data_IF_151036998079
#
_entry.id   IF_151036998079
#
_cell.length_a   1.000
_cell.length_b   1.000
_cell.length_c   1.000
_cell.angle_alpha   90.00
_cell.angle_beta   90.00
_cell.angle_gamma   90.00
#
_symmetry.space_group_name_H-M   'P 1'
#
loop_
_entity.id
_entity.type
_entity.pdbx_description
1 polymer ?
#
# COMPACT_ATOMS: atom_id res chain seq x y z
N UNK A 1 -15.08 28.69 21.66
CA UNK A 1 -15.46 29.14 20.01
C UNK A 1 -16.06 28.53 19.21
N UNK A 2 -17.03 29.46 18.53
CA UNK A 2 -18.53 28.95 17.96
C UNK A 2 -18.37 27.30 16.94
N UNK A 3 -19.08 27.03 17.16
CA UNK A 3 -19.29 25.25 16.51
C UNK A 3 -18.74 25.84 14.73
N UNK A 4 -19.29 26.97 14.31
CA UNK A 4 -18.87 27.35 12.97
C UNK A 4 -17.31 27.99 12.76
N UNK A 5 -16.77 28.76 13.72
CA UNK A 5 -15.23 29.01 13.82
C UNK A 5 -14.22 27.08 14.08
N UNK A 6 -14.81 26.38 14.75
CA UNK A 6 -14.44 25.42 14.24
C UNK A 6 -14.18 24.76 12.58
N UNK A 7 -15.92 24.38 12.37
CA UNK A 7 -16.03 23.95 11.26
C UNK A 7 -14.72 24.72 9.85
N UNK A 8 -14.38 26.11 10.01
CA UNK A 8 -13.65 26.71 8.95
C UNK A 8 -12.22 26.81 9.51
N UNK A 9 -11.93 26.48 11.00
CA UNK A 9 -10.40 26.15 11.09
C UNK A 9 -10.47 24.51 10.52
N UNK A 10 -11.15 23.84 10.55
CA UNK A 10 -10.62 22.22 10.11
C UNK A 10 -10.53 22.44 8.43
N UNK A 11 -11.52 23.31 7.97
CA UNK A 11 -11.51 23.46 6.31
C UNK A 11 -10.06 24.09 5.83
N UNK A 12 -9.64 25.01 6.60
CA UNK A 12 -8.50 25.51 6.10
C UNK A 12 -7.25 24.29 6.62
N UNK A 13 -6.95 24.27 7.38
CA UNK A 13 -6.76 22.97 7.80
C UNK A 13 -6.69 21.52 6.79
N UNK A 14 -7.64 21.37 5.87
CA UNK A 14 -7.29 20.63 5.00
C UNK A 14 -6.94 21.12 4.12
N UNK A 15 -7.23 22.49 3.33
CA UNK A 15 -6.87 23.19 2.05
C UNK A 15 -5.22 22.99 2.76
N UNK A 16 -4.82 23.54 4.20
CA UNK A 16 -3.03 23.69 3.82
C UNK A 16 -2.55 22.06 3.38
N UNK A 17 -3.14 21.08 4.22
CA UNK A 17 -2.75 19.43 3.75
C UNK A 17 -2.65 19.62 2.34
N UNK A 18 -3.96 20.00 1.25
CA UNK A 18 -3.53 19.70 -0.47
C UNK A 18 -2.85 20.37 -0.69
N UNK A 19 -2.75 22.11 -0.57
CA UNK A 19 -2.21 23.07 -1.20
C UNK A 19 -0.66 22.83 -0.65
N UNK A 20 -0.32 22.97 0.28
CA UNK A 20 1.29 23.17 1.09
C UNK A 20 2.20 21.98 1.30
N UNK A 21 0.96 21.10 1.84
CA UNK A 21 1.84 19.66 1.87
C UNK A 21 1.68 18.59 0.97
N UNK A 22 1.02 19.10 -0.04
CA UNK A 22 0.92 18.68 -1.42
C UNK A 22 0.32 16.71 -1.19
N UNK A 23 -0.68 16.68 -0.07
CA UNK A 23 -1.00 14.99 0.30
C UNK A 23 -1.71 14.29 -0.71
N UNK A 24 -1.66 13.26 -0.59
CA UNK A 24 -2.62 11.94 -1.64
C UNK A 24 -4.22 12.65 -0.72
N UNK A 25 -5.14 12.21 -1.89
CA UNK A 25 -6.30 12.21 -1.23
C UNK A 25 -6.66 10.63 0.33
N UNK A 26 -6.30 9.58 -0.58
CA UNK A 26 -6.07 9.05 1.03
C UNK A 26 -5.77 9.28 2.42
N UNK A 27 -4.40 10.06 2.06
CA UNK A 27 -3.89 10.55 3.81
C UNK A 27 -4.39 11.93 3.79
N UNK A 28 -5.04 12.43 2.86
CA UNK A 28 -6.38 13.59 3.42
C UNK A 28 -7.03 12.70 4.20
N UNK A 29 -7.88 12.11 3.83
CA UNK A 29 -8.98 11.28 4.67
C UNK A 29 -8.84 10.53 6.05
N UNK A 30 -7.63 10.26 5.75
CA UNK A 30 -6.65 9.42 7.04
C UNK A 30 -7.08 10.88 7.88
N UNK A 31 -6.04 11.48 7.84
CA UNK A 31 -5.66 12.84 8.61
C UNK A 31 -7.48 13.84 9.03
N UNK A 32 -8.28 14.11 8.07
CA UNK A 32 -9.57 14.07 8.50
C UNK A 32 -10.34 13.11 9.68
N UNK A 33 -10.30 12.02 9.23
CA UNK A 33 -11.01 11.02 10.31
C UNK A 33 -10.19 11.22 11.51
N UNK A 34 -8.91 11.22 11.54
CA UNK A 34 -7.80 11.28 13.17
C UNK A 34 -8.36 12.65 13.83
N UNK A 35 -8.54 13.65 12.86
CA UNK A 35 -8.50 14.86 13.80
C UNK A 35 -10.07 14.99 14.07
N UNK A 36 -11.34 14.10 13.43
CA UNK A 36 -12.28 14.10 13.87
C UNK A 36 -12.49 13.36 15.44
N UNK A 37 -11.66 12.37 15.68
CA UNK A 37 -11.89 11.78 16.71
C UNK A 37 -10.86 12.51 17.83
N UNK A 38 -10.24 13.68 17.51
CA UNK A 38 -9.45 14.44 18.44
C UNK A 38 -10.71 15.66 18.89
N UNK A 39 -11.24 16.09 17.51
CA UNK A 39 -12.25 16.97 17.90
C UNK A 39 -13.27 16.55 18.86
N UNK A 40 -14.07 15.32 18.85
CA UNK A 40 -15.15 14.88 19.24
C UNK A 40 -14.91 14.51 20.38
N UNK A 41 -13.42 14.12 20.84
CA UNK A 41 -12.97 13.68 22.32
C UNK A 41 -13.44 15.35 22.92
N UNK A 42 -12.40 16.43 22.69
CA UNK A 42 -12.45 17.89 23.45
C UNK A 42 -13.62 18.60 23.14
N UNK A 43 -15.11 18.16 22.23
CA UNK A 43 -16.05 18.72 22.53
C UNK A 43 -16.71 17.85 23.25
N UNK A 44 -16.35 16.50 24.05
CA UNK A 44 -17.01 15.91 24.39
C UNK A 44 -16.90 16.67 26.42
N UNK A 45 -15.35 16.86 26.34
CA UNK A 45 -14.44 17.54 27.34
C UNK A 45 -14.59 19.04 27.85
N UNK A 46 -15.27 19.72 26.79
CA UNK A 46 -16.19 21.36 26.71
C UNK A 46 -14.70 21.84 26.72
N UNK A 47 -13.74 21.41 25.88
CA UNK A 47 -12.65 21.85 25.42
C UNK A 47 -12.64 22.75 24.13
N UNK A 48 -11.51 24.01 23.92
CA UNK A 48 -11.41 24.52 22.66
C UNK A 48 -10.06 23.89 22.24
N UNK A 49 -10.20 24.00 20.71
CA UNK A 49 -8.81 23.57 20.64
C UNK A 49 -7.86 24.25 20.41
N UNK A 50 -8.03 25.63 20.76
CA UNK A 50 -7.00 26.42 20.98
C UNK A 50 -6.27 26.89 22.24
N UNK A 51 -6.75 25.97 22.73
CA UNK A 51 -7.10 26.24 24.91
C UNK A 51 -6.26 24.67 24.83
N UNK A 52 -6.30 23.95 24.34
CA UNK A 52 -5.83 22.32 24.48
C UNK A 52 -4.37 22.15 25.40
N UNK A 53 -3.81 21.93 26.49
CA UNK A 53 -2.54 21.30 27.10
C UNK A 53 -2.29 20.07 26.87
N UNK A 54 -0.76 20.13 27.19
CA UNK A 54 -0.49 18.85 27.18
C UNK A 54 -0.99 17.10 27.55
N UNK A 55 -1.30 17.83 28.52
CA UNK A 55 -2.22 16.85 29.62
C UNK A 55 -3.42 16.20 28.94
N UNK A 56 -4.46 17.07 28.24
CA UNK A 56 -5.46 16.86 27.26
C UNK A 56 -5.14 15.99 26.80
N UNK A 57 -4.32 16.14 26.12
CA UNK A 57 -3.33 15.15 24.43
C UNK A 57 -2.95 13.82 25.21
N UNK A 58 -2.55 13.71 26.67
CA UNK A 58 -2.39 12.58 27.43
C UNK A 58 -3.19 12.08 27.91
N UNK A 59 -4.19 12.56 28.07
CA UNK A 59 -5.53 11.91 28.46
C UNK A 59 -6.18 11.35 27.03
N UNK A 60 -6.39 12.12 25.95
CA UNK A 60 -7.29 11.78 24.64
C UNK A 60 -6.34 10.47 24.09
N UNK A 61 -4.79 10.47 24.54
CA UNK A 61 -3.78 9.53 23.91
C UNK A 61 -4.58 8.16 24.84
N UNK A 62 -4.14 8.01 26.17
CA UNK A 62 -4.95 7.21 27.32
C UNK A 62 -5.94 6.96 26.30
N UNK A 63 -7.08 7.60 26.37
CA UNK A 63 -8.42 7.12 25.81
C UNK A 63 -8.30 6.28 24.68
N UNK A 64 -7.53 6.61 23.64
CA UNK A 64 -7.35 5.70 22.57
C UNK A 64 -6.89 4.32 23.10
N UNK A 65 -5.93 4.20 23.81
CA UNK A 65 -5.68 2.37 24.46
C UNK A 65 -6.69 1.84 24.91
N UNK A 66 -7.48 2.65 25.89
CA UNK A 66 -8.24 2.08 26.40
C UNK A 66 -9.65 1.51 26.11
N UNK A 67 -10.01 2.01 24.79
CA UNK A 67 -11.54 1.73 23.78
C UNK A 67 -10.52 0.38 22.50
N UNK A 68 -8.91 0.22 22.99
CA UNK A 68 -8.26 -1.29 22.34
C UNK A 68 -7.66 -0.93 20.79
N UNK A 69 -7.47 0.71 20.67
CA UNK A 69 -7.25 0.84 19.29
C UNK A 69 -5.26 0.55 19.53
N UNK A 70 -5.17 -0.10 18.35
CA UNK A 70 -3.61 -1.29 18.37
C UNK A 70 -2.39 0.26 18.39
N UNK A 71 -1.19 0.25 19.26
CA UNK A 71 -0.44 1.13 19.13
C UNK A 71 0.16 1.51 17.83
N UNK A 72 0.11 0.89 16.72
CA UNK A 72 0.49 1.55 15.69
C UNK A 72 -0.70 2.33 15.00
N UNK A 73 -1.92 2.03 14.85
CA UNK A 73 -2.56 3.37 14.66
C UNK A 73 -2.91 4.68 15.61
N UNK A 74 -2.46 4.19 17.02
CA UNK A 74 -2.42 5.51 17.80
C UNK A 74 -1.83 6.38 17.50
N UNK A 75 -0.22 5.68 17.00
CA UNK A 75 1.11 6.65 16.22
C UNK A 75 0.78 6.89 15.35
N UNK A 76 -0.12 6.87 14.32
CA UNK A 76 -0.88 7.26 13.12
C UNK A 76 -1.61 8.70 13.69
N UNK A 77 -2.42 8.28 14.16
CA UNK A 77 -3.46 9.54 14.63
C UNK A 77 -2.79 10.83 15.67
N UNK A 78 -1.69 9.94 16.25
CA UNK A 78 -1.23 11.53 17.35
C UNK A 78 -0.32 11.86 16.20
N UNK A 79 0.11 11.07 15.12
CA UNK A 79 1.07 12.40 14.08
C UNK A 79 -0.25 13.22 13.13
N UNK A 80 -1.36 12.59 13.29
CA UNK A 80 -2.28 13.60 12.51
C UNK A 80 -2.94 14.84 13.37
N UNK A 81 -2.81 14.52 14.86
CA UNK A 81 -2.75 15.80 16.04
C UNK A 81 -1.50 16.61 15.47
N UNK A 82 -0.49 16.20 15.96
CA UNK A 82 0.69 17.03 16.01
C UNK A 82 0.52 17.52 14.60
N UNK A 83 0.13 17.58 13.28
CA UNK A 83 0.09 18.08 11.88
C UNK A 83 -1.10 19.08 12.13
N UNK A 84 -2.12 18.96 13.03
CA UNK A 84 -2.93 19.82 12.98
C UNK A 84 -2.28 20.95 14.23
N UNK A 85 -2.03 20.58 15.09
CA UNK A 85 -1.34 21.98 15.85
C UNK A 85 -0.71 23.02 15.21
N UNK A 86 0.85 22.18 14.98
CA UNK A 86 1.76 22.59 13.83
C UNK A 86 0.96 23.55 13.13
N UNK A 87 -0.07 23.23 12.54
CA UNK A 87 -1.17 24.06 11.71
C UNK A 87 -1.75 25.29 12.39
N UNK A 88 -2.34 24.83 13.81
CA UNK A 88 -3.18 26.69 14.17
C UNK A 88 -1.92 27.21 14.86
N UNK A 89 -0.62 26.54 15.21
CA UNK A 89 0.76 27.85 15.36
C UNK A 89 1.18 28.59 14.32
N UNK A 90 0.70 27.71 13.07
CA UNK A 90 1.42 28.35 11.63
C UNK A 90 0.67 29.26 11.26
N UNK A 91 -1.08 29.35 11.19
CA UNK A 91 -2.30 29.73 10.73
C UNK A 91 -2.31 31.27 11.94
N UNK A 92 -1.72 31.01 13.31
CA UNK A 92 -2.10 32.22 14.16
C UNK A 92 -3.03 32.21 14.77
N UNK A 93 -3.52 30.62 15.42
CA UNK A 93 -4.65 30.55 16.24
C UNK A 93 -4.09 30.08 17.37
N UNK A 94 -2.80 29.51 17.06
CA UNK A 94 -2.27 29.63 18.76
C UNK A 94 -0.64 30.20 18.75
N UNK A 95 -0.09 30.11 19.64
CA UNK A 95 1.39 30.72 20.06
C UNK A 95 2.24 29.88 20.08
N UNK A 96 1.88 28.51 20.41
CA UNK A 96 2.74 27.34 21.22
C UNK A 96 1.97 26.24 20.03
N UNK A 97 3.04 24.78 20.63
CA UNK A 97 2.39 23.36 20.41
C UNK A 97 2.52 22.50 21.30
N UNK A 98 1.09 22.08 21.65
CA UNK A 98 0.85 21.98 22.99
C UNK A 98 1.47 20.04 22.15
N UNK A 99 1.55 19.72 21.46
CA UNK A 99 2.08 18.24 21.11
C UNK A 99 3.76 18.04 20.87
N UNK A 100 4.44 19.24 21.06
CA UNK A 100 6.08 18.73 21.50
C UNK A 100 6.84 18.37 22.19
N UNK A 101 5.83 17.21 23.08
CA UNK A 101 6.04 16.83 24.27
C UNK A 101 5.36 15.78 24.68
N UNK A 102 4.42 15.58 23.51
CA UNK A 102 3.44 14.74 23.83
C UNK A 102 4.14 13.36 23.00
N UNK A 103 4.14 12.24 23.66
CA UNK A 103 4.64 10.58 23.61
C UNK A 103 4.24 9.93 22.93
N UNK A 104 4.41 9.04 21.92
CA UNK A 104 3.71 8.11 21.09
C UNK A 104 3.96 6.80 21.65
N UNK A 105 3.12 5.72 21.57
CA UNK A 105 3.41 4.39 22.02
C UNK A 105 4.37 3.55 21.31
N UNK A 106 4.78 3.59 22.05
CA UNK A 106 6.39 2.18 21.40
C UNK A 106 5.78 1.09 20.79
N UNK A 107 6.13 1.29 19.23
CA UNK A 107 5.76 -0.49 18.56
C UNK A 107 6.73 -1.42 18.77
N UNK A 108 6.16 -2.44 18.72
CA UNK A 108 7.46 -3.58 19.03
C UNK A 108 7.49 -3.59 17.92
N UNK A 109 8.67 -4.12 17.56
CA UNK A 109 9.36 -4.47 16.13
C UNK A 109 8.72 -5.71 16.22
N UNK A 110 8.03 -5.93 15.27
CA UNK A 110 7.22 -7.23 14.51
C UNK A 110 8.36 -7.32 13.36
N UNK A 111 9.12 -8.51 12.95
CA UNK A 111 9.83 -8.79 11.89
C UNK A 111 9.26 -9.31 10.79
N UNK A 112 8.77 -8.10 9.46
CA UNK A 112 7.91 -8.46 8.97
C UNK A 112 7.55 -10.06 8.66
N UNK A 113 6.66 -10.85 8.29
CA UNK A 113 6.67 -12.16 7.88
C UNK A 113 6.96 -11.90 6.12
N UNK A 114 8.14 -12.71 5.85
CA UNK A 114 8.14 -12.95 4.18
C UNK A 114 7.69 -14.52 4.26
N UNK A 115 7.38 -15.12 2.96
CA UNK A 115 6.87 -16.37 2.36
C UNK A 115 8.73 -17.02 1.44
N UNK A 116 8.93 -17.56 1.89
CA UNK A 116 9.57 -18.72 0.98
C UNK A 116 8.68 -18.79 -0.51
N UNK A 117 10.00 -18.96 -1.74
CA UNK A 117 9.26 -19.81 -2.66
C UNK A 117 8.59 -21.00 -2.88
N UNK A 118 8.87 -21.84 -1.98
CA UNK A 118 8.17 -22.90 -1.80
C UNK A 118 6.72 -22.78 -1.30
N UNK A 119 6.79 -21.78 -0.32
CA UNK A 119 5.44 -21.37 0.58
C UNK A 119 4.47 -20.53 -0.74
N UNK A 120 5.21 -19.82 -1.32
CA UNK A 120 4.40 -19.60 -2.88
C UNK A 120 3.58 -20.39 -3.65
N UNK A 121 4.78 -21.20 -4.21
CA UNK A 121 4.53 -22.82 -4.70
C UNK A 121 3.17 -23.15 -3.80
N UNK A 122 3.18 -23.37 -2.53
CA UNK A 122 2.15 -23.90 -1.98
C UNK A 122 1.22 -23.00 -1.92
N UNK A 123 1.05 -22.17 -2.13
CA UNK A 123 -0.05 -21.23 -2.13
C UNK A 123 -0.72 -21.35 -3.38
N UNK A 124 -0.65 -20.97 -4.56
CA UNK A 124 -0.82 -21.28 -6.33
C UNK A 124 -1.33 -22.36 -6.10
N UNK A 125 -0.77 -24.03 -5.74
CA UNK A 125 -1.08 -25.32 -5.61
C UNK A 125 -2.63 -25.29 -5.14
N UNK A 126 -2.54 -24.39 -4.18
CA UNK A 126 -4.00 -24.83 -3.27
C UNK A 126 -5.42 -24.34 -3.97
N UNK A 127 -4.85 -23.36 -4.92
CA UNK A 127 -6.00 -22.47 -6.04
C UNK A 127 -6.48 -23.90 -6.88
N UNK A 128 -8.29 -24.43 -6.73
CA UNK A 128 -9.01 -24.95 -7.69
C UNK A 128 -9.13 -24.08 -8.50
N UNK A 129 -8.32 -24.93 -9.81
CA UNK A 129 -8.46 -24.12 -11.39
C UNK A 129 -9.88 -24.69 -12.13
N UNK A 130 -10.54 -25.52 -11.69
CA UNK A 130 -11.60 -25.95 -12.29
C UNK A 130 -12.79 -24.55 -12.07
N UNK A 131 -12.31 -24.07 -10.96
CA UNK A 131 -13.47 -22.55 -10.66
C UNK A 131 -12.69 -21.08 -11.61
N UNK A 132 -14.17 -21.08 -12.24
CA UNK A 132 -14.05 -19.73 -13.19
C UNK A 132 -12.61 -18.30 -12.91
N UNK A 133 -12.44 -18.69 -11.44
CA UNK A 133 -11.53 -17.70 -10.95
C UNK A 133 -10.21 -17.82 -10.76
N UNK A 134 -10.07 -19.33 -11.15
CA UNK A 134 -8.74 -20.30 -10.23
C UNK A 134 -7.54 -19.59 -10.95
N UNK A 135 -7.60 -19.56 -12.58
CA UNK A 135 -6.29 -18.86 -13.76
C UNK A 135 -5.91 -17.53 -12.87
N UNK A 136 -6.96 -17.16 -13.10
CA UNK A 136 -7.02 -15.29 -12.17
C UNK A 136 -6.03 -15.13 -11.07
N UNK A 137 -6.72 -16.07 -9.87
CA UNK A 137 -6.27 -15.64 -8.58
C UNK A 137 -4.96 -16.82 -8.79
N UNK A 138 -4.42 -17.37 -9.35
CA UNK A 138 -3.00 -17.75 -9.51
C UNK A 138 -2.08 -16.82 -10.18
N UNK A 139 -2.94 -16.26 -11.24
CA UNK A 139 -1.97 -15.25 -11.94
C UNK A 139 -2.00 -13.98 -11.09
N UNK A 140 -2.57 -13.49 -10.67
CA UNK A 140 -2.63 -12.69 -9.58
C UNK A 140 -1.12 -13.04 -8.22
N UNK A 141 -1.56 -14.02 -7.64
CA UNK A 141 -0.33 -14.39 -6.59
C UNK A 141 1.03 -14.31 -7.48
N UNK A 142 1.39 -14.97 -8.55
CA UNK A 142 2.52 -15.10 -9.49
C UNK A 142 2.99 -13.78 -9.83
N UNK A 143 2.12 -12.88 -10.27
CA UNK A 143 2.46 -11.24 -10.48
C UNK A 143 2.74 -10.49 -9.43
N UNK A 144 2.19 -10.67 -8.25
CA UNK A 144 2.44 -10.05 -6.83
C UNK A 144 4.19 -10.27 -6.35
N UNK A 145 4.20 -11.46 -6.58
CA UNK A 145 5.23 -11.96 -6.01
C UNK A 145 6.64 -12.29 -7.23
N UNK A 146 6.28 -12.12 -8.48
CA UNK A 146 7.26 -12.04 -9.21
C UNK A 146 7.69 -10.57 -9.62
N UNK A 147 6.81 -9.21 -9.39
CA UNK A 147 7.18 -7.97 -9.86
C UNK A 147 6.94 -7.55 -8.65
N UNK A 148 6.79 -7.84 -7.66
CA UNK A 148 7.01 -6.80 -6.20
C UNK A 148 5.73 -5.53 -6.41
N UNK A 149 4.56 -5.98 -7.00
CA UNK A 149 3.59 -5.06 -7.16
C UNK A 149 2.96 -4.25 -5.46
N UNK A 150 2.59 -3.45 -5.79
CA UNK A 150 1.44 -3.06 -4.52
C UNK A 150 0.36 -3.31 -5.48
N UNK A 151 -0.54 -3.49 -4.75
CA UNK A 151 -1.90 -4.25 -4.70
C UNK A 151 -2.96 -2.81 -5.69
N UNK A 152 -2.71 -1.75 -5.10
CA UNK A 152 -2.95 -0.82 -5.95
C UNK A 152 -2.63 -0.88 -7.71
N UNK A 153 -1.65 -0.78 -7.69
CA UNK A 153 -0.58 -1.22 -8.71
C UNK A 153 -1.18 -2.41 -9.72
N UNK A 154 -1.25 -3.37 -8.98
CA UNK A 154 -2.10 -4.68 -9.78
C UNK A 154 -3.16 -4.32 -9.43
N UNK A 155 -4.50 -4.07 -9.00
CA UNK A 155 -5.85 -3.47 -9.20
C UNK A 155 -6.15 -2.68 -10.51
N UNK A 156 -5.11 -1.54 -10.72
CA UNK A 156 -5.23 -0.78 -12.07
C UNK A 156 -4.16 -1.09 -12.89
N UNK A 157 -3.92 -2.76 -13.06
CA UNK A 157 -2.48 -2.94 -14.35
C UNK A 157 -3.71 -2.93 -15.46
N UNK A 158 -3.50 -2.63 -16.79
CA UNK A 158 -3.98 -2.56 -17.76
C UNK A 158 -3.48 -3.25 -18.88
N UNK A 159 -4.37 -3.87 -19.87
CA UNK A 159 -3.35 -4.49 -21.12
C UNK A 159 -2.88 -3.64 -21.85
N UNK A 160 -2.92 -2.85 -21.90
CA UNK A 160 -2.54 -2.10 -22.97
C UNK A 160 -0.69 -1.29 -22.01
N UNK A 161 -0.72 -1.48 -20.75
CA UNK A 161 0.92 -1.50 -20.28
C UNK A 161 1.53 -3.05 -20.01
N UNK A 162 0.96 -3.80 -20.76
CA UNK A 162 2.02 -5.15 -21.19
C UNK A 162 2.38 -5.48 -21.71
N UNK A 163 3.69 -5.36 -21.94
CA UNK A 163 4.39 -5.53 -22.77
C UNK A 163 5.48 -7.07 -22.80
N UNK A 164 4.26 -8.26 -22.95
CA UNK A 164 5.15 -9.60 -22.04
C UNK A 164 5.78 -9.78 -23.33
N UNK A 165 5.81 -9.68 -24.90
CA UNK A 165 7.35 -10.18 -25.74
C UNK A 165 8.28 -9.73 -25.31
N UNK A 166 8.55 -8.65 -24.39
CA UNK A 166 9.74 -7.70 -23.91
C UNK A 166 9.86 -7.86 -22.75
N UNK A 167 8.99 -9.01 -21.93
CA UNK A 167 8.86 -9.19 -20.84
C UNK A 167 8.94 -7.82 -19.54
N UNK A 168 7.68 -6.94 -20.11
CA UNK A 168 8.02 -6.15 -19.03
C UNK A 168 6.37 -5.43 -18.75
N UNK A 169 6.08 -4.96 -17.95
CA UNK A 169 4.56 -4.09 -17.22
C UNK A 169 5.05 -2.67 -17.47
N UNK A 170 4.44 -1.94 -17.63
CA UNK A 170 4.32 -0.48 -17.11
C UNK A 170 3.55 -0.48 -16.08
N UNK A 171 3.89 0.10 -14.93
CA UNK A 171 2.95 0.34 -13.85
C UNK A 171 3.01 1.99 -13.47
N UNK A 172 1.84 2.07 -13.01
CA UNK A 172 1.40 3.79 -12.51
C UNK A 172 1.45 3.95 -10.79
N UNK A 173 3.01 4.43 -10.38
CA UNK A 173 3.18 4.78 -8.62
C UNK A 173 2.35 5.46 -8.54
N UNK A 174 2.81 6.17 -7.15
CA UNK A 174 2.31 7.27 -6.11
C UNK A 174 3.10 8.52 -6.85
N UNK A 175 2.11 9.15 -7.33
CA UNK A 175 2.25 10.86 -7.62
C UNK A 175 2.14 10.56 -9.30
N UNK A 176 1.89 9.97 -9.78
CA UNK A 176 1.36 9.32 -11.37
C UNK A 176 2.58 9.45 -12.01
N UNK A 177 3.67 9.03 -11.49
CA UNK A 177 5.13 8.39 -12.00
C UNK A 177 5.01 6.68 -12.25
N UNK A 178 5.14 6.75 -13.92
CA UNK A 178 5.63 5.62 -13.88
C UNK A 178 6.73 4.56 -14.29
N UNK A 179 6.92 3.34 -13.82
CA UNK A 179 7.96 2.80 -14.13
C UNK A 179 7.67 1.20 -14.86
N UNK A 180 9.25 0.49 -15.77
CA UNK A 180 9.17 -0.32 -16.04
C UNK A 180 9.16 -1.27 -14.94
N UNK A 181 8.91 -2.40 -15.09
CA UNK A 181 8.28 -3.48 -14.11
C UNK A 181 8.70 -4.89 -14.78
N UNK A 182 9.85 -5.38 -14.70
CA UNK A 182 10.59 -6.94 -15.93
C UNK A 182 9.95 -8.17 -14.97
N UNK A 183 8.27 -8.72 -15.63
CA UNK A 183 7.92 -9.58 -15.39
C UNK A 183 8.79 -11.08 -15.79
N UNK A 184 8.05 -12.33 -15.26
CA UNK A 184 8.78 -13.46 -15.05
C UNK A 184 8.28 -14.42 -16.28
N UNK A 185 8.77 -15.03 -16.88
CA UNK A 185 8.23 -16.15 -17.48
C UNK A 185 6.86 -17.01 -17.26
N UNK A 186 7.17 -17.31 -16.06
CA UNK A 186 5.85 -17.76 -15.32
C UNK A 186 4.59 -17.21 -15.03
N UNK A 187 4.71 -16.17 -14.66
CA UNK A 187 3.98 -14.89 -14.65
C UNK A 187 3.56 -14.76 -15.92
N UNK A 188 4.08 -14.33 -16.79
CA UNK A 188 3.33 -14.35 -18.44
C UNK A 188 2.50 -15.40 -18.78
N UNK A 189 3.20 -16.60 -18.32
CA UNK A 189 2.46 -18.09 -18.32
C UNK A 189 0.83 -18.09 -18.46
N UNK A 190 0.89 -17.91 -16.72
CA UNK A 190 -0.38 -18.15 -15.78
C UNK A 190 -1.45 -16.78 -16.33
N UNK A 191 -0.65 -15.47 -16.93
CA UNK A 191 -1.52 -14.07 -17.04
C UNK A 191 -1.85 -14.73 -19.05
N UNK A 192 -1.39 -15.68 -19.17
CA UNK A 192 -1.54 -16.53 -20.28
C UNK A 192 -2.95 -17.32 -20.16
N UNK A 193 -3.31 -18.18 -19.28
CA UNK A 193 -3.94 -18.96 -18.86
C UNK A 193 -5.12 -18.14 -18.37
N UNK A 194 -5.05 -17.27 -17.82
CA UNK A 194 -6.12 -16.57 -17.37
C UNK A 194 -6.61 -15.21 -18.60
N UNK A 195 -6.29 -15.04 -19.70
CA UNK A 195 -6.58 -14.05 -20.63
C UNK A 195 -7.48 -15.24 -21.40
N UNK A 196 -7.14 -16.00 -21.62
CA UNK A 196 -8.24 -17.99 -22.26
C UNK A 196 -9.49 -17.11 -21.35
N UNK A 197 -9.30 -17.91 -19.92
CA UNK A 197 -10.48 -17.45 -19.54
C UNK A 197 -11.82 -16.46 -19.28
N UNK A 198 -10.95 -15.01 -19.46
CA UNK A 198 -11.38 -13.63 -19.60
C UNK A 198 -12.06 -13.33 -20.81
N UNK A 199 -11.57 -13.51 -22.22
CA UNK A 199 -11.91 -13.60 -23.20
C UNK A 199 -13.26 -14.15 -23.86
N UNK A 200 -14.00 -14.94 -22.25
CA UNK A 200 -15.62 -15.55 -22.25
C UNK A 200 -16.54 -14.85 -21.11
N UNK A 201 -15.74 -13.07 -20.62
CA UNK A 201 -16.13 -12.75 -19.98
C UNK A 201 -16.98 -11.74 -20.55
N UNK A 202 -18.41 -11.46 -19.71
CA UNK A 202 -19.32 -10.19 -19.72
C UNK A 202 -18.36 -9.37 -19.08
N UNK A 203 -17.69 -8.38 -20.11
CA UNK A 203 -17.19 -7.09 -19.39
C UNK A 203 -17.84 -6.05 -19.44
N UNK A 204 -17.86 -5.11 -18.34
CA UNK A 204 -18.58 -4.11 -18.48
C UNK A 204 -17.88 -2.93 -19.31
N UNK A 205 -19.12 -2.09 -19.92
CA UNK A 205 -18.23 -0.97 -20.47
C UNK A 205 -17.02 -0.11 -19.51
N UNK A 206 -15.70 0.24 -20.34
CA UNK A 206 -14.97 0.78 -19.37
C UNK A 206 -14.31 0.05 -18.60
N UNK A 207 -14.08 -1.11 -18.37
CA UNK A 207 -13.33 -2.14 -18.13
C UNK A 207 -12.90 -2.69 -18.57
N UNK A 208 -12.43 -2.89 -20.20
CA UNK A 208 -12.42 -3.47 -21.37
C UNK A 208 -10.65 -3.53 -21.09
N UNK A 209 -9.77 -2.89 -20.32
CA UNK A 209 -8.37 -2.57 -20.32
C UNK A 209 -7.69 -3.33 -19.44
N UNK A 210 -8.86 -2.91 -17.93
CA UNK A 210 -8.30 -4.06 -16.99
C UNK A 210 -7.73 -5.20 -16.61
N UNK A 211 -6.88 -5.73 -16.47
CA UNK A 211 -5.95 -6.65 -16.58
C UNK A 211 -7.32 -8.40 -15.76
N UNK A 212 -7.31 -7.75 -14.48
CA UNK A 212 -7.78 -8.54 -13.61
C UNK A 212 -9.25 -8.28 -13.21
N UNK A 213 -10.57 -9.01 -13.54
CA UNK A 213 -12.01 -8.37 -13.52
C UNK A 213 -12.22 -9.84 -12.19
N UNK A 214 -13.35 -9.48 -11.73
CA UNK A 214 -14.61 -9.68 -11.24
C UNK A 214 -14.97 -10.30 -11.91
N UNK A 215 -16.42 -11.38 -11.49
CA UNK A 215 -17.10 -12.24 -11.97
C UNK A 215 -18.69 -11.43 -12.69
N UNK A 216 -18.21 -10.15 -12.47
CA UNK A 216 -19.43 -9.13 -12.79
C UNK A 216 -18.65 -8.77 -13.82
N UNK A 217 -17.26 -8.88 -14.64
CA UNK A 217 -17.03 -7.80 -15.36
C UNK A 217 -15.92 -6.74 -15.12
N UNK A 218 -16.52 -6.03 -13.50
CA UNK A 218 -15.48 -5.01 -13.26
C UNK A 218 -14.09 -5.36 -12.89
N UNK A 219 -13.67 -4.40 -12.34
CA UNK A 219 -11.85 -4.05 -12.00
C UNK A 219 -11.79 -5.09 -10.93
N UNK A 220 -10.69 -5.81 -10.07
CA UNK A 220 -10.66 -5.88 -8.47
C UNK A 220 -10.29 -5.00 -7.78
N UNK A 221 -11.39 -4.76 -6.02
CA UNK A 221 -10.84 -4.13 -5.71
C UNK A 221 -9.70 -4.20 -4.79
N UNK A 222 -8.74 -3.61 -3.99
CA UNK A 222 -8.06 -4.21 -3.10
C UNK A 222 -8.25 -5.06 -1.86
N UNK A 223 -9.44 -5.37 -1.28
CA UNK A 223 -10.35 -5.77 -0.43
C UNK A 223 -10.42 -7.31 -0.94
N UNK A 224 -10.88 -7.26 -1.92
CA UNK A 224 -11.43 -8.64 -3.42
C UNK A 224 -9.20 -9.27 -3.19
N UNK A 225 -8.71 -8.57 -3.50
CA UNK A 225 -7.12 -9.31 -3.53
C UNK A 225 -6.82 -9.82 -2.05
N UNK A 226 -7.01 -9.00 -1.18
CA UNK A 226 -6.75 -9.72 0.49
C UNK A 226 -7.90 -10.83 0.85
N UNK A 227 -8.63 -10.65 0.17
CA UNK A 227 -9.90 -11.51 1.03
C UNK A 227 -9.43 -13.30 0.04
N UNK A 228 -9.39 -12.94 -1.10
CA UNK A 228 -8.48 -14.05 -1.94
C UNK A 228 -7.77 -14.65 -1.47
N UNK A 229 -6.68 -13.57 -0.99
CA UNK A 229 -5.13 -13.99 -0.86
C UNK A 229 -5.00 -14.98 1.01
N UNK A 230 -5.56 -14.28 1.32
CA UNK A 230 -6.39 -15.20 2.77
C UNK A 230 -7.24 -16.16 2.98
N UNK A 231 -8.20 -16.38 2.10
CA UNK A 231 -8.27 -17.72 1.65
C UNK A 231 -7.56 -18.94 1.31
N UNK A 232 -6.66 -18.67 0.16
CA UNK A 232 -5.73 -19.38 -0.28
C UNK A 232 -5.10 -19.27 0.80
N UNK A 233 -4.43 -19.11 1.63
CA UNK A 233 -3.65 -18.96 2.70
C UNK A 233 -3.58 -19.88 3.84
N UNK A 234 -5.20 -19.70 3.94
CA UNK A 234 -5.68 -21.02 5.10
C UNK A 234 -6.20 -22.48 4.16
N UNK A 235 -6.66 -22.25 2.86
CA UNK A 235 -6.38 -23.39 2.08
C UNK A 235 -5.00 -23.94 1.85
N UNK A 236 -3.87 -23.74 1.99
CA UNK A 236 -2.73 -23.84 1.97
C UNK A 236 -2.11 -24.21 3.60
N UNK A 237 -2.62 -24.11 4.55
CA UNK A 237 -2.13 -24.79 5.48
C UNK A 237 -1.12 -23.78 6.03
N UNK A 238 -1.11 -22.81 5.67
CA UNK A 238 0.11 -21.58 5.80
C UNK A 238 -0.47 -20.86 6.66
N UNK A 239 0.46 -20.56 8.00
CA UNK A 239 0.17 -20.18 9.69
C UNK A 239 0.26 -18.46 9.46
N UNK A 240 1.22 -18.32 8.61
CA UNK A 240 2.23 -16.54 8.66
C UNK A 240 0.34 -15.94 8.06
N UNK A 241 0.46 -14.79 8.67
CA UNK A 241 -0.66 -13.31 7.91
C UNK A 241 -0.16 -12.68 6.74
N UNK A 242 -0.78 -13.56 5.24
CA UNK A 242 -0.52 -13.18 5.09
C UNK A 242 -1.73 -11.98 4.08
N UNK A 243 -0.66 -10.88 3.12
CA UNK A 243 -1.28 -10.17 2.68
C UNK A 243 -0.74 -10.13 1.40
N UNK A 244 -1.14 -8.93 0.41
CA UNK A 244 -0.88 -8.37 -0.84
C UNK A 244 0.81 -7.72 -0.51
N UNK A 245 0.92 -7.07 0.48
CA UNK A 245 1.96 -6.59 1.46
C UNK A 245 3.45 -7.79 1.70
N UNK A 246 2.69 -8.52 2.16
CA UNK A 246 3.74 -9.95 2.25
C UNK A 246 4.50 -10.74 1.23
N UNK A 247 3.33 -10.67 -0.06
CA UNK A 247 4.09 -10.81 -1.52
C UNK A 247 4.99 -10.23 -1.72
N UNK A 248 4.87 -8.76 -1.79
CA UNK A 248 5.24 -8.04 -2.11
C UNK A 248 7.17 -7.85 -1.34
N UNK A 249 6.98 -8.29 -0.13
CA UNK A 249 7.72 -7.97 0.59
C UNK A 249 8.83 -9.53 0.46
N UNK A 250 8.07 -10.44 0.72
CA UNK A 250 8.77 -11.79 -0.25
C UNK A 250 9.74 -11.64 -1.26
N UNK A 251 9.05 -10.70 -2.39
CA UNK A 251 9.70 -10.76 -3.58
C UNK A 251 10.85 -10.02 -3.37
N UNK A 252 10.81 -8.97 -2.54
CA UNK A 252 12.17 -8.22 -2.17
C UNK A 252 13.25 -9.24 -1.52
N UNK A 253 13.29 -9.71 -0.43
CA UNK A 253 13.59 -11.03 0.02
C UNK A 253 14.23 -11.64 -0.66
N UNK A 254 13.63 -12.26 -1.76
CA UNK A 254 13.92 -13.58 -2.33
C UNK A 254 14.89 -12.84 -3.78
N UNK A 255 14.97 -11.33 -4.07
CA UNK A 255 15.73 -11.01 -5.06
C UNK A 255 17.10 -10.77 -3.91
N UNK A 256 17.03 -9.86 -2.65
CA UNK A 256 18.00 -9.60 -1.66
C UNK A 256 19.13 -11.41 -1.28
N UNK A 257 18.41 -12.29 -1.08
CA UNK A 257 19.18 -13.51 -1.02
C UNK A 257 19.57 -14.11 -1.95
N UNK A 258 18.61 -13.83 -3.19
CA UNK A 258 20.05 -14.12 -4.39
C UNK A 258 20.99 -13.19 -4.34
N UNK A 259 20.85 -12.27 -4.25
CA UNK A 259 22.76 -11.54 -4.51
C UNK A 259 22.22 -10.35 -5.35
N UNK A 260 20.82 -9.96 -5.72
CA UNK A 260 20.72 -8.76 -6.23
C UNK A 260 21.16 -7.17 -5.40
N UNK A 261 21.64 -6.25 -5.78
CA UNK A 261 21.91 -4.82 -5.81
C UNK A 261 20.54 -4.86 -4.90
N UNK A 262 20.93 -3.85 -3.37
CA UNK A 262 19.50 -3.16 -2.77
C UNK A 262 18.83 -2.43 -3.52
N UNK A 263 20.00 -1.21 -4.56
CA UNK A 263 19.41 0.07 -4.93
C UNK A 263 18.64 -0.39 -6.24
N UNK A 264 18.80 -1.39 -7.06
CA UNK A 264 17.89 -2.33 -7.75
C UNK A 264 16.69 -2.64 -7.31
N UNK A 265 16.30 -3.39 -6.46
CA UNK A 265 15.30 -3.38 -5.52
C UNK A 265 14.72 -2.34 -5.08
N UNK A 266 15.59 -1.20 -4.22
CA UNK A 266 14.60 0.09 -4.07
C UNK A 266 13.77 0.40 -5.70
N UNK A 267 14.69 0.57 -6.65
CA UNK A 267 14.16 1.18 -7.65
C UNK A 267 13.16 0.10 -8.46
N UNK A 268 12.69 -1.28 -8.11
CA UNK A 268 11.54 -1.90 -8.75
C UNK A 268 10.76 -1.90 -7.68
N UNK A 269 11.34 -1.40 -6.52
CA UNK A 269 9.49 -1.55 -5.59
C UNK A 269 9.03 -0.06 -6.13
N UNK A 270 9.45 1.13 -6.46
CA UNK A 270 9.66 2.42 -6.38
C UNK A 270 9.59 3.21 -5.05
N UNK A 271 10.38 3.15 -4.26
CA UNK A 271 10.90 3.50 -3.03
C UNK A 271 11.09 5.15 -3.14
N UNK A 272 9.94 6.17 -2.98
CA UNK A 272 10.81 7.61 -2.93
C UNK A 272 11.59 7.76 -1.54
N UNK A 273 12.82 7.18 -1.57
CA UNK A 273 13.44 8.11 -0.77
C UNK A 273 14.19 9.64 -1.20
N UNK A 274 14.06 10.55 -0.14
CA UNK A 274 14.49 12.13 -0.18
C UNK A 274 15.88 12.41 -0.88
N UNK A 275 16.43 11.24 -1.00
CA UNK A 275 17.79 11.54 -1.66
C UNK A 275 18.17 11.16 -3.15
N UNK A 276 16.93 9.97 -3.64
CA UNK A 276 17.57 9.19 -4.93
C UNK A 276 17.06 9.77 -6.13
N UNK A 277 16.36 10.48 -6.39
CA UNK A 277 15.46 11.12 -7.81
C UNK A 277 16.41 11.03 -8.82
N UNK A 278 17.90 11.48 -8.42
CA UNK A 278 19.21 11.32 -9.25
C UNK A 278 19.56 9.93 -9.44
N UNK A 279 20.04 9.19 -8.45
CA UNK A 279 20.22 7.97 -9.01
C UNK A 279 19.29 6.88 -9.60
N UNK A 280 17.87 7.20 -9.42
CA UNK A 280 17.48 6.26 -10.60
C UNK A 280 17.01 6.76 -11.93
N UNK A 281 17.93 7.10 -12.49
CA UNK A 281 17.71 7.91 -13.81
C UNK A 281 18.81 7.00 -14.77
N UNK A 282 19.93 6.77 -13.85
CA UNK A 282 21.25 5.84 -14.86
C UNK A 282 20.69 4.64 -14.27
N UNK A 283 19.92 4.06 -13.83
CA UNK A 283 19.84 2.45 -13.63
C UNK A 283 18.89 1.89 -15.38
N UNK A 284 19.41 1.47 -15.98
CA UNK A 284 19.06 1.27 -17.57
C UNK A 284 18.16 -0.27 -17.50
N UNK A 285 16.97 0.13 -18.19
CA UNK A 285 16.28 -0.86 -18.38
C UNK A 285 16.96 -2.66 -18.35
N UNK A 286 17.90 -2.50 -19.12
CA UNK A 286 18.65 -3.51 -19.00
C UNK A 286 19.51 -4.43 -17.75
N UNK A 287 19.75 -3.37 -17.03
CA UNK A 287 19.96 -3.19 -15.73
C UNK A 287 18.91 -4.34 -14.64
N UNK A 288 18.15 -3.75 -14.62
CA UNK A 288 16.85 -4.19 -13.96
C UNK A 288 16.20 -5.39 -14.34
N UNK A 289 16.71 -5.69 -15.72
CA UNK A 289 15.91 -7.28 -16.32
C UNK A 289 16.99 -8.35 -16.17
N UNK A 290 18.26 -7.71 -16.13
CA UNK A 290 19.13 -8.53 -15.40
C UNK A 290 19.05 -9.19 -14.24
N UNK A 291 19.02 -8.46 -13.16
CA UNK A 291 19.07 -8.31 -11.87
C UNK A 291 17.90 -9.51 -11.31
N UNK A 292 16.63 -8.88 -12.25
CA UNK A 292 15.50 -9.88 -11.86
C UNK A 292 15.94 -11.60 -13.24
N UNK A 293 16.30 -11.82 -13.81
CA UNK A 293 16.98 -12.81 -14.49
C UNK A 293 17.59 -13.66 -13.90
N UNK A 294 19.26 -13.19 -13.14
CA UNK A 294 19.55 -13.59 -12.42
C UNK A 294 19.42 -13.91 -10.61
N UNK A 295 19.22 -13.30 -10.17
CA UNK A 295 18.46 -13.60 -8.92
C UNK A 295 16.76 -13.55 -8.35
N UNK A 296 16.18 -13.58 -9.11
CA UNK A 296 15.11 -14.02 -8.73
C UNK A 296 14.39 -15.63 -8.93
N UNK A 297 13.87 -16.19 -8.11
CA UNK A 297 14.02 -17.75 -7.91
C UNK A 297 13.06 -18.20 -9.17
N UNK A 298 12.00 -17.36 -9.62
CA UNK A 298 11.15 -17.68 -10.73
C UNK A 298 11.91 -18.17 -12.22
N UNK A 299 13.32 -17.35 -12.49
CA UNK A 299 13.59 -17.48 -13.48
C UNK A 299 15.58 -18.11 -13.15
N UNK A 300 15.45 -17.99 -12.18
CA UNK A 300 16.82 -19.07 -12.30
C UNK A 300 16.00 -20.83 -12.69
N UNK A 301 17.22 -21.21 -13.54
CA UNK A 301 17.06 -22.48 -13.68
C UNK A 301 17.63 -23.21 -12.46
N UNK A 302 16.84 -24.70 -12.21
CA UNK A 302 16.46 -25.51 -11.32
C UNK A 302 17.14 -26.74 -11.82
#
# INVERSE_FOLDING_TARGET
MSEQANKEMVRRYVRYLKLQRNMSGNTLDAYQRDLRKLLDYLEGEGKDPCEVQLEDLEQFSAGLHDIGIHARSQCRILSGVRSFFRFLQLDGYRDDDPTELLESPQIGQHLPEVLTTAEVDRLEASIDLSKWEGHRNRAIIEVLFSCGLRVSELTNLKLSNLYLDEQFIRVMGKGSKERLVPISKKAIQELGFWFDDRQHMDIKPGEEDYVFLNRRGAHLTRVMILIMIKRQAEAAGIQKTISPHTLRHSFATALLEGGADLRVIQALLGHESIGTTEIYTHIDTSTLRREILEHHPRNMKR
#
